data_IF_822076555585
#
_entry.id   IF_822076555585
#
_cell.length_a   1.000
_cell.length_b   1.000
_cell.length_c   1.000
_cell.angle_alpha   90.00
_cell.angle_beta   90.00
_cell.angle_gamma   90.00
#
_symmetry.space_group_name_H-M   'P 1'
#
loop_
_entity.id
_entity.type
_entity.pdbx_description
1 polymer ?
#
# COMPACT_ATOMS: atom_id res chain seq x y z
N UNK A 1 8.98 -8.77 -18.77
CA UNK A 1 9.60 -7.37 -18.39
C UNK A 1 11.30 -7.12 -18.41
N UNK A 2 11.72 -7.55 -17.43
CA UNK A 2 13.23 -7.08 -17.55
C UNK A 2 13.86 -7.50 -19.00
N UNK A 3 13.88 -9.21 -18.90
CA UNK A 3 14.29 -9.94 -20.20
C UNK A 3 13.84 -9.21 -21.68
N UNK A 4 12.71 -9.47 -21.34
CA UNK A 4 12.15 -8.39 -23.13
C UNK A 4 12.62 -6.96 -23.08
N UNK A 5 13.10 -6.35 -22.06
CA UNK A 5 13.87 -4.89 -21.97
C UNK A 5 15.09 -5.29 -22.80
N UNK A 6 15.62 -6.15 -22.11
CA UNK A 6 16.89 -6.35 -22.78
C UNK A 6 17.29 -6.92 -24.26
N UNK A 7 16.05 -8.00 -24.51
CA UNK A 7 16.05 -8.63 -25.99
C UNK A 7 15.61 -7.39 -27.09
N UNK A 8 14.26 -6.40 -26.34
CA UNK A 8 14.34 -5.03 -26.80
C UNK A 8 15.86 -3.97 -27.05
N UNK A 9 16.62 -3.75 -26.38
CA UNK A 9 17.24 -3.27 -26.37
C UNK A 9 18.38 -4.00 -27.47
N UNK A 10 18.57 -5.27 -27.42
CA UNK A 10 19.74 -5.83 -28.37
C UNK A 10 19.24 -5.17 -30.23
N UNK A 11 18.04 -5.90 -30.03
CA UNK A 11 17.14 -5.63 -31.49
C UNK A 11 17.68 -4.37 -31.74
N UNK A 12 17.50 -3.49 -31.11
CA UNK A 12 17.44 -1.73 -31.29
C UNK A 12 18.92 -1.74 -31.24
N UNK A 13 20.12 -2.01 -30.73
CA UNK A 13 21.36 -1.81 -30.79
C UNK A 13 21.78 -2.49 -32.22
N UNK A 14 21.66 -3.93 -32.28
CA UNK A 14 22.02 -4.44 -33.49
C UNK A 14 21.18 -3.29 -34.97
N UNK A 15 20.30 -3.01 -34.99
CA UNK A 15 19.49 -2.04 -36.21
C UNK A 15 20.53 -1.21 -36.12
N UNK A 16 20.83 -0.17 -35.23
CA UNK A 16 21.65 0.75 -35.21
C UNK A 16 23.20 0.35 -35.70
N UNK A 17 23.74 -0.43 -35.12
CA UNK A 17 24.89 -1.15 -35.99
C UNK A 17 24.68 -1.33 -37.25
N UNK A 18 23.81 -2.32 -38.08
CA UNK A 18 23.76 -2.55 -38.93
C UNK A 18 23.63 -0.82 -40.22
N UNK A 19 23.17 -0.09 -39.36
CA UNK A 19 22.89 1.58 -40.20
C UNK A 19 24.09 1.98 -40.28
N UNK A 20 24.46 2.09 -39.18
CA UNK A 20 26.33 2.66 -39.26
C UNK A 20 27.25 2.44 -40.27
N UNK A 21 27.26 0.87 -40.18
CA UNK A 21 28.27 -0.32 -40.56
C UNK A 21 29.30 -0.63 -39.57
N UNK A 22 28.62 -0.13 -38.16
CA UNK A 22 30.02 -0.51 -37.07
C UNK A 22 29.78 -1.85 -36.51
N UNK A 23 31.13 -2.37 -35.96
CA UNK A 23 30.73 -4.23 -35.39
C UNK A 23 30.45 -3.60 -34.03
N UNK A 24 29.63 -4.69 -33.78
CA UNK A 24 29.04 -4.78 -32.21
C UNK A 24 29.31 -5.70 -31.21
N UNK A 25 30.45 -5.78 -30.49
CA UNK A 25 31.21 -6.89 -29.42
C UNK A 25 30.01 -7.10 -29.20
N UNK A 26 30.18 -8.91 -29.00
CA UNK A 26 28.66 -9.41 -28.15
C UNK A 26 28.70 -9.18 -26.47
N UNK A 27 27.84 -8.60 -26.09
CA UNK A 27 27.89 -8.54 -25.07
C UNK A 27 26.43 -9.34 -24.29
N UNK A 28 27.01 -10.28 -23.12
CA UNK A 28 25.96 -11.05 -22.39
C UNK A 28 25.92 -10.34 -21.42
N UNK A 29 24.62 -9.55 -21.27
CA UNK A 29 23.92 -9.09 -19.89
C UNK A 29 24.12 -10.15 -19.01
N UNK A 30 24.37 -9.59 -17.94
CA UNK A 30 23.95 -10.50 -16.29
C UNK A 30 23.02 -9.54 -15.46
N UNK A 31 21.77 -9.93 -15.75
CA UNK A 31 20.76 -9.65 -15.70
C UNK A 31 20.11 -9.73 -14.20
N UNK A 32 19.88 -8.81 -12.76
CA UNK A 32 19.55 -9.42 -12.15
C UNK A 32 17.90 -8.74 -11.47
N UNK A 33 17.63 -9.62 -10.49
CA UNK A 33 16.10 -8.72 -10.25
C UNK A 33 16.43 -8.98 -8.51
N UNK A 34 16.40 -7.92 -8.18
CA UNK A 34 16.82 -7.78 -6.13
C UNK A 34 15.38 -7.50 -5.44
N UNK A 35 15.20 -7.75 -4.42
CA UNK A 35 14.13 -7.49 -3.50
C UNK A 35 14.94 -6.30 -2.80
N UNK A 36 14.45 -5.20 -2.22
CA UNK A 36 14.89 -4.13 -1.10
C UNK A 36 15.81 -5.01 -0.37
N UNK A 37 15.30 -5.64 0.43
CA UNK A 37 15.71 -6.73 1.61
C UNK A 37 17.21 -6.95 1.26
N UNK A 38 16.72 -7.64 -0.18
CA UNK A 38 18.29 -8.29 -0.56
C UNK A 38 19.70 -7.33 -0.93
N UNK A 39 19.05 -6.54 -1.28
CA UNK A 39 20.06 -5.25 -1.39
C UNK A 39 20.23 -4.54 -0.07
N UNK A 40 19.61 -4.51 0.60
CA UNK A 40 20.01 -4.03 1.89
C UNK A 40 20.63 -5.02 2.98
N UNK A 41 20.22 -6.12 2.62
CA UNK A 41 21.44 -6.95 3.08
C UNK A 41 22.68 -7.16 2.44
N UNK A 42 22.64 -6.79 1.09
CA UNK A 42 24.19 -6.59 0.68
C UNK A 42 24.98 -5.26 1.14
N UNK A 43 24.21 -3.96 1.53
CA UNK A 43 24.48 -2.95 1.60
C UNK A 43 25.05 -3.26 3.01
N UNK A 44 24.39 -3.62 4.15
CA UNK A 44 25.30 -4.00 5.43
C UNK A 44 26.12 -4.49 5.49
N UNK A 45 26.15 -5.88 4.88
CA UNK A 45 27.63 -6.71 4.87
C UNK A 45 29.03 -5.78 4.05
N UNK A 46 28.45 -5.43 2.92
CA UNK A 46 29.38 -4.14 2.09
C UNK A 46 30.17 -2.85 3.17
N UNK A 47 29.20 -2.42 4.16
CA UNK A 47 29.54 -0.99 5.18
C UNK A 47 29.53 -1.13 6.26
N UNK A 48 29.45 -2.40 6.91
CA UNK A 48 29.42 -2.86 8.34
C UNK A 48 28.93 -1.75 9.07
N UNK A 49 29.77 -1.61 10.00
CA UNK A 49 29.32 -0.52 10.93
C UNK A 49 28.58 1.05 10.79
N UNK A 50 29.48 1.11 9.10
CA UNK A 50 29.10 2.46 8.50
C UNK A 50 28.05 2.58 7.82
N UNK A 51 26.84 1.47 8.53
CA UNK A 51 25.30 1.20 7.45
C UNK A 51 24.62 2.10 7.97
N UNK A 52 24.02 2.59 8.94
CA UNK A 52 23.59 3.13 9.52
C UNK A 52 23.96 4.90 9.57
N UNK A 53 25.31 5.46 9.51
CA UNK A 53 25.84 6.71 8.89
C UNK A 53 25.38 6.84 7.69
N UNK A 54 25.60 5.90 6.56
CA UNK A 54 25.06 5.86 5.43
C UNK A 54 23.68 6.29 5.26
N UNK A 55 22.74 5.97 5.51
CA UNK A 55 21.73 6.14 5.82
C UNK A 55 21.35 7.37 5.91
N UNK A 56 21.79 7.67 7.37
CA UNK A 56 21.33 9.45 7.70
C UNK A 56 21.98 10.33 6.32
N UNK A 57 22.99 10.12 5.88
CA UNK A 57 23.65 10.29 5.01
C UNK A 57 22.73 10.73 3.66
N UNK A 58 22.25 9.59 3.17
CA UNK A 58 21.52 9.67 2.07
C UNK A 58 19.83 10.53 2.07
N UNK A 59 19.73 9.88 3.21
CA UNK A 59 18.36 10.75 3.63
C UNK A 59 18.94 12.72 4.04
N UNK A 60 19.87 12.98 4.57
CA UNK A 60 20.12 14.04 4.78
C UNK A 60 20.61 15.16 3.87
N UNK A 61 20.87 14.73 2.24
CA UNK A 61 21.42 14.75 0.70
C UNK A 61 20.02 15.41 0.31
N UNK A 62 18.60 14.65 0.56
CA UNK A 62 17.73 15.12 -0.10
C UNK A 62 16.79 16.74 0.70
N UNK A 63 16.22 17.39 -0.17
CA UNK A 63 15.47 18.60 -0.32
C UNK A 63 14.76 18.39 1.16
N UNK A 64 14.54 19.44 1.54
CA UNK A 64 13.96 19.69 3.08
C UNK A 64 12.92 19.86 2.63
N UNK A 65 11.81 18.74 3.31
CA UNK A 65 10.10 18.33 2.56
C UNK A 65 9.94 18.05 1.52
N UNK A 66 11.29 17.28 1.32
CA UNK A 66 10.70 15.83 -0.01
C UNK A 66 9.75 14.41 0.37
N UNK A 67 9.33 14.33 -0.29
CA UNK A 67 8.22 13.25 -0.25
C UNK A 67 9.24 12.01 0.02
N UNK A 68 8.04 11.01 1.40
CA UNK A 68 8.88 9.99 1.89
C UNK A 68 9.38 9.21 1.04
N UNK A 69 8.73 8.91 -0.38
CA UNK A 69 8.64 7.84 -1.39
C UNK A 69 10.09 8.55 -2.39
N UNK A 70 10.17 9.69 -2.39
CA UNK A 70 11.32 10.53 -3.03
C UNK A 70 12.38 9.48 -2.30
N UNK A 71 12.27 9.83 -0.80
CA UNK A 71 13.65 9.75 0.35
C UNK A 71 13.58 8.98 0.14
N UNK A 72 12.99 7.35 -0.26
CA UNK A 72 13.23 6.35 -0.38
C UNK A 72 13.59 5.87 -1.63
N UNK A 73 13.32 6.09 -2.67
CA UNK A 73 13.89 5.77 -4.03
C UNK A 73 15.30 6.29 -3.82
N UNK A 74 16.04 7.56 -3.51
CA UNK A 74 17.26 7.83 -3.40
C UNK A 74 18.44 6.80 -2.62
N UNK A 75 17.55 6.40 -1.08
CA UNK A 75 18.09 5.40 -0.62
C UNK A 75 18.24 4.27 -1.30
N UNK A 76 17.54 3.28 -2.20
CA UNK A 76 17.87 2.72 -2.56
C UNK A 76 18.80 2.98 -3.84
N UNK A 77 18.86 3.55 -4.48
CA UNK A 77 19.63 4.58 -5.53
C UNK A 77 20.97 4.15 -5.18
N UNK A 78 21.47 4.92 -3.75
CA UNK A 78 22.71 5.04 -3.13
C UNK A 78 22.90 3.36 -2.36
N UNK A 79 22.06 2.83 -2.26
CA UNK A 79 22.99 1.23 -1.87
C UNK A 79 23.14 0.37 -3.27
N UNK A 80 22.25 0.98 -4.03
CA UNK A 80 22.58 0.39 -5.43
C UNK A 80 24.40 0.81 -5.93
N UNK A 81 24.52 1.71 -5.91
CA UNK A 81 26.06 2.88 -6.12
C UNK A 81 26.78 2.10 -4.98
N UNK A 82 26.74 2.06 -4.00
CA UNK A 82 27.66 1.47 -2.84
C UNK A 82 27.57 0.22 -3.07
N UNK A 83 27.15 -0.70 -3.31
CA UNK A 83 27.34 -1.94 -3.82
C UNK A 83 28.03 -2.35 -4.70
N UNK A 84 28.21 -1.27 -5.92
CA UNK A 84 28.57 -1.55 -7.20
C UNK A 84 27.83 -2.51 -7.99
N UNK A 85 26.63 -2.63 -8.32
CA UNK A 85 25.80 -3.37 -8.82
C UNK A 85 25.83 -3.30 -10.33
N UNK A 86 26.35 -4.08 -10.95
CA UNK A 86 26.47 -4.43 -12.36
C UNK A 86 24.88 -4.76 -13.30
N UNK A 87 24.40 -3.49 -13.38
CA UNK A 87 23.14 -3.65 -14.83
C UNK A 87 23.42 -4.49 -15.42
N UNK A 88 21.92 -5.31 -16.24
CA UNK A 88 20.62 -4.65 -16.12
C UNK A 88 19.95 -5.14 -14.71
N UNK A 89 19.98 -4.03 -13.80
CA UNK A 89 19.00 -4.34 -12.60
C UNK A 89 17.72 -3.76 -12.24
N UNK A 90 16.76 -4.98 -11.29
CA UNK A 90 15.53 -4.24 -11.19
C UNK A 90 15.57 -4.30 -9.48
N UNK A 91 15.56 -3.18 -8.99
CA UNK A 91 15.00 -3.54 -7.63
C UNK A 91 13.86 -3.27 -7.34
N UNK A 92 13.23 -4.10 -6.75
CA UNK A 92 11.59 -4.52 -6.18
C UNK A 92 11.15 -4.21 -4.97
N UNK A 93 10.02 -3.65 -4.06
CA UNK A 93 9.51 -3.54 -2.58
C UNK A 93 8.60 -2.28 -2.98
N UNK A 94 8.43 -2.08 -1.46
CA UNK A 94 7.25 -1.08 -1.16
C UNK A 94 7.78 0.24 -0.74
N UNK A 95 7.11 1.13 -1.28
CA UNK A 95 7.07 2.59 -1.03
C UNK A 95 5.96 3.02 0.25
N UNK A 96 6.36 3.98 1.06
CA UNK A 96 5.69 4.53 2.23
C UNK A 96 4.29 5.56 1.23
N UNK A 97 3.38 5.30 2.31
CA UNK A 97 3.06 4.86 2.95
C UNK A 97 1.97 3.21 3.07
N UNK A 98 2.23 2.26 3.76
CA UNK A 98 1.42 0.97 3.60
C UNK A 98 0.10 1.08 4.37
N UNK A 99 -0.85 0.69 4.01
CA UNK A 99 -2.19 0.33 4.52
C UNK A 99 -2.50 -0.62 4.93
N UNK A 100 -2.45 -0.86 5.96
CA UNK A 100 -2.59 -2.85 6.10
C UNK A 100 -4.02 -2.99 5.82
N UNK A 101 -4.40 -4.24 5.21
CA UNK A 101 -5.70 -4.96 4.99
C UNK A 101 -6.35 -5.07 6.06
N UNK A 102 -7.83 -4.88 6.37
CA UNK A 102 -8.80 -4.79 6.96
C UNK A 102 -9.66 -5.34 6.47
N UNK A 103 -10.56 -6.52 6.88
CA UNK A 103 -12.15 -6.54 6.68
C UNK A 103 -12.43 -7.38 7.68
N UNK A 104 -14.29 -7.76 7.40
CA UNK A 104 -14.80 -9.02 7.98
C UNK A 104 -15.11 -10.20 7.80
N UNK A 105 -14.15 -10.79 8.50
CA UNK A 105 -13.99 -12.65 8.18
C UNK A 105 -15.00 -13.55 8.41
N UNK A 106 -16.29 -12.95 9.17
CA UNK A 106 -16.90 -13.64 10.16
C UNK A 106 -16.49 -14.55 11.18
N UNK A 107 -15.36 -13.66 11.46
CA UNK A 107 -14.53 -15.16 12.43
C UNK A 107 -14.71 -15.02 14.37
N UNK A 108 -14.69 -13.76 14.18
CA UNK A 108 -15.53 -12.93 15.60
C UNK A 108 -16.77 -12.72 16.05
N UNK A 109 -17.45 -12.65 16.90
CA UNK A 109 -19.10 -12.24 17.44
C UNK A 109 -19.16 -10.69 16.54
N UNK A 110 -18.20 -10.00 17.31
CA UNK A 110 -17.90 -8.39 16.58
C UNK A 110 -17.84 -8.50 14.95
N UNK A 111 -17.42 -9.34 14.21
CA UNK A 111 -17.55 -9.02 12.88
C UNK A 111 -18.96 -9.33 12.72
N UNK A 112 -19.29 -10.61 12.52
CA UNK A 112 -21.05 -11.16 12.72
C UNK A 112 -22.16 -10.38 13.22
N UNK A 113 -21.65 -9.32 14.05
CA UNK A 113 -22.47 -8.52 14.51
C UNK A 113 -22.73 -7.01 13.23
N UNK A 114 -21.28 -6.65 12.98
CA UNK A 114 -21.44 -5.81 12.82
C UNK A 114 -21.78 -6.31 10.69
N UNK A 115 -21.89 -7.03 10.22
CA UNK A 115 -22.34 -7.48 9.13
C UNK A 115 -23.78 -7.77 8.84
N UNK A 116 -23.95 -8.09 10.42
CA UNK A 116 -25.86 -8.58 10.35
C UNK A 116 -26.26 -7.25 9.98
N UNK A 117 -25.91 -6.05 11.17
CA UNK A 117 -26.12 -4.75 10.73
C UNK A 117 -25.80 -3.69 9.69
N UNK A 118 -25.12 -4.35 8.89
CA UNK A 118 -24.83 -3.94 7.42
C UNK A 118 -26.09 -4.16 6.48
N UNK A 119 -26.67 -5.35 6.67
CA UNK A 119 -27.20 -6.49 5.81
C UNK A 119 -28.66 -5.80 6.15
N UNK A 120 -28.82 -5.54 7.43
CA UNK A 120 -30.48 -4.87 7.76
C UNK A 120 -30.65 -3.58 7.54
N UNK A 121 -29.28 -2.69 7.73
CA UNK A 121 -29.22 -1.33 6.78
C UNK A 121 -29.63 -1.70 5.65
N UNK A 122 -28.88 -2.42 4.82
CA UNK A 122 -29.54 -2.39 3.53
C UNK A 122 -30.81 -2.65 3.35
N UNK A 123 -31.24 -3.22 3.60
CA UNK A 123 -33.28 -4.40 3.75
C UNK A 123 -33.62 -2.49 4.10
N UNK A 124 -33.15 -2.54 5.14
CA UNK A 124 -33.94 -0.72 5.20
C UNK A 124 -33.64 0.13 4.24
N UNK A 125 -32.39 0.41 4.14
CA UNK A 125 -32.55 1.66 2.44
C UNK A 125 -33.34 1.36 1.28
N UNK A 126 -33.56 -0.37 1.04
CA UNK A 126 -34.80 -0.96 0.08
C UNK A 126 -36.08 -0.37 0.43
N UNK A 127 -36.60 -0.91 1.48
CA UNK A 127 -38.09 -1.03 2.13
C UNK A 127 -38.07 0.54 2.09
N UNK A 128 -37.64 1.38 2.80
CA UNK A 128 -38.44 2.54 3.34
C UNK A 128 -37.64 3.84 2.14
N UNK A 129 -36.85 3.47 1.78
CA UNK A 129 -36.44 4.61 0.73
C UNK A 129 -36.11 3.97 -0.94
N UNK A 130 -36.14 2.79 -1.13
CA UNK A 130 -35.96 2.35 -2.69
C UNK A 130 -34.76 2.81 -3.26
N UNK A 131 -33.89 2.24 -2.05
CA UNK A 131 -32.61 2.50 -2.33
C UNK A 131 -31.84 1.29 -2.95
N UNK A 132 -30.81 0.90 -4.00
CA UNK A 132 -30.12 -0.37 -4.03
C UNK A 132 -28.97 0.27 -3.03
N UNK A 133 -28.41 -0.27 -2.49
CA UNK A 133 -27.58 -0.62 -1.52
C UNK A 133 -26.70 -1.48 -1.72
N UNK A 134 -25.39 -2.10 -1.83
CA UNK A 134 -24.50 -2.76 -1.80
C UNK A 134 -23.40 -3.01 -0.38
N UNK A 135 -23.45 -4.57 -0.03
CA UNK A 135 -22.51 -4.36 0.73
C UNK A 135 -21.36 -4.89 0.12
N UNK A 136 -19.87 -4.63 0.13
CA UNK A 136 -18.84 -4.42 -0.03
C UNK A 136 -17.64 -5.36 0.84
N UNK A 137 -16.90 -6.39 0.72
CA UNK A 137 -15.78 -6.97 1.98
C UNK A 137 -14.64 -5.96 1.81
N UNK A 138 -14.65 -5.08 0.78
CA UNK A 138 -13.21 -4.31 0.82
C UNK A 138 -13.45 -3.11 -0.04
N UNK A 139 -12.62 -2.11 0.65
CA UNK A 139 -12.66 -0.84 0.45
C UNK A 139 -11.40 0.07 -0.50
N UNK A 140 -11.69 0.25 -1.83
CA UNK A 140 -10.66 -0.03 -2.89
C UNK A 140 -9.41 1.59 -2.38
N UNK A 141 -10.29 2.19 -1.60
CA UNK A 141 -9.43 3.53 -0.97
C UNK A 141 -8.68 3.39 -0.07
N UNK A 142 -8.32 4.83 0.29
CA UNK A 142 -7.48 4.86 1.73
C UNK A 142 -8.11 5.12 2.44
N UNK A 143 -8.23 4.27 4.07
CA UNK A 143 -9.07 4.22 5.08
C UNK A 143 -8.19 4.34 6.48
N UNK A 144 -8.12 5.20 7.11
CA UNK A 144 -8.05 4.81 8.70
C UNK A 144 -8.25 3.34 9.44
N UNK A 145 -10.04 3.20 8.53
CA UNK A 145 -10.39 1.82 9.47
C UNK A 145 -9.00 0.48 8.83
N UNK A 146 -8.00 0.81 7.81
CA UNK A 146 -6.71 -0.32 8.03
C UNK A 146 -5.96 -0.32 9.18
N UNK A 147 -6.07 0.74 10.17
CA UNK A 147 -5.42 0.61 11.27
C UNK A 147 -6.21 0.11 12.80
N UNK A 148 -7.54 -0.56 12.38
CA UNK A 148 -8.22 -1.65 13.17
C UNK A 148 -8.02 -2.41 13.97
N UNK A 149 -6.41 -3.21 12.77
CA UNK A 149 -6.37 -4.64 12.78
C UNK A 149 -5.85 -4.92 11.63
N UNK A 150 -5.36 -5.76 11.88
CA UNK A 150 -4.65 -6.83 10.89
C UNK A 150 -5.23 -8.16 10.95
N UNK A 151 -5.22 -9.15 9.51
CA UNK A 151 -5.71 -10.20 9.96
C UNK A 151 -4.75 -11.20 9.03
N UNK A 152 -3.91 -11.01 8.38
CA UNK A 152 -2.53 -11.79 8.18
C UNK A 152 -1.93 -11.55 9.50
N UNK A 153 -0.71 -12.46 8.90
CA UNK A 153 0.33 -13.18 10.11
C UNK A 153 1.65 -12.35 10.49
N UNK A 154 2.29 -12.17 11.55
CA UNK A 154 3.15 -11.10 12.01
C UNK A 154 4.47 -11.66 10.87
N UNK A 155 4.04 -12.44 9.89
CA UNK A 155 5.46 -12.63 9.42
C UNK A 155 5.44 -11.63 7.63
N UNK A 156 3.58 -11.25 7.20
CA UNK A 156 3.50 -10.66 6.28
C UNK A 156 3.82 -9.26 6.78
N UNK A 157 3.51 -8.73 7.94
CA UNK A 157 3.73 -7.32 8.42
C UNK A 157 5.68 -7.51 8.23
N UNK A 158 6.04 -8.34 8.73
CA UNK A 158 7.77 -8.35 8.52
C UNK A 158 8.25 -8.39 7.20
N UNK A 159 7.60 -9.03 5.99
CA UNK A 159 8.19 -9.02 4.48
C UNK A 159 8.11 -7.48 3.83
N UNK A 160 6.63 -6.63 4.46
CA UNK A 160 6.31 -5.34 3.80
C UNK A 160 7.48 -4.55 4.42
N UNK A 161 7.68 -4.65 6.45
CA UNK A 161 8.68 -3.54 6.96
C UNK A 161 10.29 -3.89 6.25
N UNK A 162 11.00 -5.21 5.97
CA UNK A 162 12.15 -5.88 5.58
C UNK A 162 12.09 -5.28 3.97
N UNK A 163 10.78 -5.21 3.47
CA UNK A 163 10.94 -4.65 1.79
C UNK A 163 10.91 -3.39 1.53
N UNK A 164 10.46 -2.30 2.67
CA UNK A 164 10.28 -0.74 2.38
C UNK A 164 11.57 -0.07 2.92
N UNK A 165 12.07 0.70 1.74
CA UNK A 165 13.25 1.42 2.04
C UNK A 165 13.01 2.58 3.08
N UNK A 166 13.82 2.81 4.24
CA UNK A 166 13.73 3.60 5.44
C UNK A 166 12.34 3.32 6.09
N UNK A 167 12.20 2.15 6.40
CA UNK A 167 11.16 1.65 7.27
C UNK A 167 12.54 2.02 8.96
N UNK A 168 11.17 2.30 10.18
CA UNK A 168 11.60 3.33 11.03
C UNK A 168 12.28 4.60 10.94
N UNK A 169 12.61 5.10 10.07
CA UNK A 169 12.81 6.08 9.57
C UNK A 169 12.12 6.89 9.02
N UNK A 170 11.71 6.64 7.63
CA UNK A 170 10.68 7.54 6.87
C UNK A 170 9.22 7.26 7.09
N UNK A 171 9.05 6.15 7.42
CA UNK A 171 7.87 5.72 7.94
C UNK A 171 7.72 4.46 9.16
N UNK A 172 6.86 4.26 9.78
CA UNK A 172 6.76 3.39 10.71
C UNK A 172 5.48 2.87 11.14
N UNK A 173 4.41 1.72 11.45
CA UNK A 173 3.62 1.67 12.30
C UNK A 173 3.69 0.51 13.13
N UNK A 174 3.24 0.58 14.06
CA UNK A 174 3.35 -0.28 15.58
C UNK A 174 3.14 -1.22 15.48
N UNK A 175 3.72 -2.26 14.25
CA UNK A 175 3.49 -3.83 14.00
C UNK A 175 2.91 -4.63 15.37
N UNK A 176 3.12 -4.57 16.02
CA UNK A 176 2.81 -5.67 17.76
C UNK A 176 1.49 -5.00 18.21
N UNK A 177 1.44 -4.01 18.57
CA UNK A 177 0.02 -3.47 18.21
C UNK A 177 -1.10 -3.67 17.28
N UNK A 178 -0.80 -3.70 16.63
CA UNK A 178 -1.57 -3.59 15.26
C UNK A 178 -1.87 -5.34 15.16
N UNK A 179 -1.16 -5.99 15.28
CA UNK A 179 -1.19 -7.38 15.69
C UNK A 179 -2.46 -7.77 16.36
N UNK A 180 -2.51 -7.01 17.78
CA UNK A 180 -3.19 -7.23 18.85
C UNK A 180 -4.83 -7.09 18.36
N UNK A 181 -5.32 -5.88 17.73
CA UNK A 181 -5.90 -5.07 17.24
C UNK A 181 -7.15 -6.06 16.30
N UNK A 182 -8.31 -6.50 17.22
CA UNK A 182 -9.48 -6.89 16.11
C UNK A 182 -10.70 -6.42 16.29
N UNK A 183 -10.30 -4.84 15.86
CA UNK A 183 -11.82 -4.21 15.75
C UNK A 183 -12.70 -4.31 14.38
N UNK A 184 -13.58 -5.13 14.91
CA UNK A 184 -14.71 -5.09 13.66
C UNK A 184 -15.04 -3.55 13.00
N UNK A 185 -14.92 -3.44 11.56
CA UNK A 185 -14.88 -2.23 10.47
C UNK A 185 -16.45 -2.32 9.81
N UNK A 186 -16.52 -1.21 9.56
CA UNK A 186 -17.90 -0.30 8.90
C UNK A 186 -17.68 0.54 8.23
N UNK A 187 -17.45 0.66 6.46
CA UNK A 187 -17.14 1.98 6.48
C UNK A 187 -18.79 2.42 5.52
N UNK A 188 -19.39 2.84 6.11
CA UNK A 188 -20.71 3.71 5.67
C UNK A 188 -21.08 5.02 5.71
N UNK A 189 -21.10 5.80 4.21
CA UNK A 189 -21.24 7.36 4.54
C UNK A 189 -22.15 7.78 3.14
N UNK A 190 -22.06 8.89 2.68
CA UNK A 190 -22.65 9.53 2.03
C UNK A 190 -22.19 9.34 0.61
N UNK A 191 -23.38 9.56 -0.07
CA UNK A 191 -22.92 9.25 -1.78
C UNK A 191 -22.30 10.52 -2.20
N UNK A 192 -20.89 10.55 -3.13
CA UNK A 192 -20.20 11.62 -3.11
C UNK A 192 -19.69 11.08 -4.62
N UNK A 193 -19.10 12.52 -4.94
CA UNK A 193 -17.57 11.95 -6.19
C UNK A 193 -16.91 12.97 -6.30
N UNK A 194 -15.77 12.36 -6.65
CA UNK A 194 -14.45 13.20 -6.39
C UNK A 194 -13.84 13.93 -4.80
N UNK A 195 -13.70 12.71 -4.30
CA UNK A 195 -13.61 12.83 -2.97
C UNK A 195 -12.23 13.59 -3.27
N UNK A 196 -11.45 14.59 -2.46
CA UNK A 196 -9.83 15.05 -2.70
C UNK A 196 -9.50 15.53 -3.72
N UNK A 197 -10.35 16.18 -4.75
CA UNK A 197 -10.70 17.00 -5.78
C UNK A 197 -11.07 18.41 -5.94
N UNK A 198 -10.47 19.40 -6.49
CA UNK A 198 -11.94 20.42 -6.79
C UNK A 198 -12.99 20.71 -7.14
N UNK A 199 -13.67 19.70 -7.71
CA UNK A 199 -14.62 18.88 -8.71
C UNK A 199 -15.38 18.28 -7.11
N UNK A 200 -14.78 17.87 -5.94
CA UNK A 200 -15.94 17.38 -5.10
C UNK A 200 -17.32 17.49 -4.25
N UNK A 201 -17.79 17.02 -4.63
CA UNK A 201 -19.50 17.02 -4.27
C UNK A 201 -20.15 15.94 -3.65
N UNK A 202 -21.45 16.12 -3.10
CA UNK A 202 -22.74 15.12 -2.65
C UNK A 202 -23.63 15.33 -3.10
N UNK A 203 -24.41 14.68 -3.03
CA UNK A 203 -25.54 14.18 -3.13
C UNK A 203 -26.91 14.74 -2.40
N UNK A 204 -26.96 15.75 -2.10
CA UNK A 204 -27.64 16.41 -1.07
C UNK A 204 -29.09 15.85 -0.64
N UNK A 205 -30.10 15.34 -1.32
CA UNK A 205 -31.33 14.82 -0.90
C UNK A 205 -30.58 13.48 0.11
N UNK A 206 -29.80 12.69 -0.74
CA UNK A 206 -29.23 11.95 -0.24
C UNK A 206 -29.13 11.98 1.25
N UNK A 207 -27.90 13.01 1.16
CA UNK A 207 -27.02 13.00 2.36
C UNK A 207 -27.86 13.75 3.51
N UNK A 208 -28.90 14.84 3.52
CA UNK A 208 -29.53 15.24 4.15
C UNK A 208 -31.13 14.78 4.94
N UNK A 209 -31.83 13.81 3.80
CA UNK A 209 -33.17 12.95 4.26
C UNK A 209 -32.83 11.28 4.47
N UNK A 210 -32.14 11.35 3.72
CA UNK A 210 -32.03 9.75 4.13
C UNK A 210 -30.59 8.73 5.00
N UNK A 211 -29.62 9.58 4.68
CA UNK A 211 -28.11 9.02 5.44
C UNK A 211 -28.38 9.31 6.91
N UNK A 212 -28.74 10.16 7.19
CA UNK A 212 -29.20 10.02 8.98
C UNK A 212 -29.64 9.40 9.34
N UNK A 213 -31.12 8.82 8.57
CA UNK A 213 -31.87 8.32 9.47
C UNK A 213 -31.29 6.33 9.19
N UNK A 214 -30.40 5.76 8.04
CA UNK A 214 -30.33 5.08 7.99
C UNK A 214 -28.75 5.01 8.71
N UNK A 215 -27.86 5.67 9.13
CA UNK A 215 -26.85 5.46 9.89
C UNK A 215 -27.53 5.83 11.06
N UNK A 216 -28.27 6.28 11.76
CA UNK A 216 -28.78 6.40 13.02
C UNK A 216 -29.35 4.61 13.71
N UNK A 217 -30.38 4.04 12.19
CA UNK A 217 -30.57 2.44 12.58
C UNK A 217 -29.13 1.70 12.29
N UNK A 218 -28.50 1.84 12.00
CA UNK A 218 -27.11 1.43 11.59
C UNK A 218 -26.30 0.82 13.10
N UNK A 219 -25.90 2.46 13.73
CA UNK A 219 -25.47 2.60 15.00
C UNK A 219 -26.34 1.59 16.22
N UNK A 220 -27.25 1.41 16.15
CA UNK A 220 -28.45 1.08 17.70
C UNK A 220 -28.31 -0.19 16.85
N UNK A 221 -28.53 -0.84 16.01
CA UNK A 221 -28.04 -2.37 15.43
C UNK A 221 -26.56 -2.84 15.96
N UNK A 222 -25.92 -1.94 15.46
CA UNK A 222 -24.45 -2.54 16.48
C UNK A 222 -24.22 -2.81 17.65
N UNK A 223 -25.35 -1.36 18.62
CA UNK A 223 -24.84 -1.43 20.11
C UNK A 223 -26.21 -2.79 20.69
N UNK A 224 -27.44 -2.50 20.04
CA UNK A 224 -28.51 -3.77 20.55
C UNK A 224 -27.81 -4.69 20.61
N UNK A 225 -26.99 -5.42 19.98
CA UNK A 225 -26.22 -6.86 19.56
C UNK A 225 -25.11 -6.71 20.75
N UNK A 226 -25.23 -5.96 21.52
CA UNK A 226 -23.45 -5.81 22.32
C UNK A 226 -23.81 -5.82 23.88
N UNK A 227 -25.21 -6.09 23.99
CA UNK A 227 -25.39 -6.29 25.27
C UNK A 227 -26.09 -7.80 26.28
N UNK A 228 -25.60 -8.59 24.94
CA UNK A 228 -26.28 -10.27 25.36
C UNK A 228 -24.89 -11.12 25.59
#
# INVERSE_FOLDING_TARGET
>A
ALREAIEAHERNAESFARMNGAERPAKKWNSMALSYEELRCMAEAKLGAGFPGFVEEVLSRTPSGADERTKAVALVEGMVEACVLPGPLVVFGFLPPWYPHRANLGLSEGECRVERAARETVREARERFGLTVETRPFFEGVSDLSYCGFQGEAREMAAFAGNMPGWKRLYSLPTEALAELDIPILNFGPLGKDAHKNTERLYLPYFMEVFPKLLRSLVRRVEEDGER
#
